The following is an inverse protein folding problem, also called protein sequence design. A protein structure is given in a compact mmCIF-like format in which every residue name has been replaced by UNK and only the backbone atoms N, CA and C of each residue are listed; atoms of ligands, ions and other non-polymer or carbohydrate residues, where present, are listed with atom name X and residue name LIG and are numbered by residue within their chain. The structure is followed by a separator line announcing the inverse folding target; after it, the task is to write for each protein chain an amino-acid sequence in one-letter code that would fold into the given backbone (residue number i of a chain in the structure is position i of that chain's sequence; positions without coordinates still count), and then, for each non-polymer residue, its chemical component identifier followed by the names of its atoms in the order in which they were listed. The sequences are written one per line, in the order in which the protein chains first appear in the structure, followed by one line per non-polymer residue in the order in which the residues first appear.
data_IF_238556363802
#
_entry.id   IF_238556363802
#
_cell.length_a   1.000
_cell.length_b   1.000
_cell.length_c   1.000
_cell.angle_alpha   90.00
_cell.angle_beta   90.00
_cell.angle_gamma   90.00
#
_symmetry.space_group_name_H-M   'P 1'
#
loop_
_entity.id
_entity.type
_entity.pdbx_description
1 polymer ?
#
# COMPACT_ATOMS: atom_id res chain seq x y z
N UNK A 1 22.93 -4.57 7.17
CA UNK A 1 21.73 -4.28 7.78
C UNK A 1 21.17 -3.08 7.91
N UNK A 2 20.17 -3.13 6.73
CA UNK A 2 19.54 -1.49 6.18
C UNK A 2 18.34 -2.10 5.52
N UNK A 3 17.16 -3.38 6.16
CA UNK A 3 16.19 -3.92 4.88
C UNK A 3 14.70 -4.19 6.34
N UNK A 4 14.75 -3.02 7.10
CA UNK A 4 13.87 -3.68 7.92
C UNK A 4 13.19 -2.46 8.44
N UNK A 5 12.02 -1.93 7.79
CA UNK A 5 11.74 -0.72 8.55
C UNK A 5 10.85 -0.34 7.27
N UNK A 6 9.93 -0.81 6.84
CA UNK A 6 8.70 -0.97 5.82
C UNK A 6 7.30 -1.25 6.42
N UNK A 7 6.94 -0.72 6.99
CA UNK A 7 5.47 -1.27 7.24
C UNK A 7 4.39 -0.90 7.41
N UNK A 8 3.84 0.33 7.21
CA UNK A 8 2.11 0.91 7.74
C UNK A 8 1.53 0.99 6.45
N UNK A 9 1.63 2.17 6.15
CA UNK A 9 1.47 3.16 5.06
C UNK A 9 1.49 2.01 3.21
N UNK A 10 3.00 1.87 3.00
CA UNK A 10 3.20 0.93 1.95
C UNK A 10 2.69 -0.44 1.92
N UNK A 11 2.58 -0.75 3.23
CA UNK A 11 2.10 -2.11 3.55
C UNK A 11 0.77 -2.55 3.19
N UNK A 12 -0.11 -1.55 3.40
CA UNK A 12 -1.38 -1.40 2.75
C UNK A 12 -1.72 -1.41 1.35
N UNK A 13 -0.81 -0.73 0.93
CA UNK A 13 -0.67 -1.14 -0.58
C UNK A 13 0.05 -1.96 -1.42
N UNK A 14 0.96 -2.84 -0.48
CA UNK A 14 2.01 -3.74 -0.58
C UNK A 14 1.25 -5.01 -0.82
N UNK A 15 -0.04 -4.70 0.69
CA UNK A 15 -0.68 -6.24 0.93
C UNK A 15 -1.75 -6.14 0.01
N UNK A 16 -2.46 -5.07 -0.99
CA UNK A 16 -3.07 -4.97 -1.63
C UNK A 16 -2.40 -5.98 -2.79
N UNK A 17 -1.17 -5.54 -3.14
CA UNK A 17 -0.84 -5.98 -4.49
C UNK A 17 -0.30 -7.27 -4.35
N UNK A 18 0.30 -7.22 -2.90
CA UNK A 18 0.39 -9.05 -2.71
C UNK A 18 -0.67 -9.93 -2.60
N UNK A 19 -1.58 -9.62 -2.19
CA UNK A 19 -3.40 -9.91 -2.30
C UNK A 19 -3.92 -10.49 -3.70
N UNK A 20 -3.18 -9.42 -4.83
CA UNK A 20 -3.65 -10.11 -5.76
C UNK A 20 -2.66 -10.70 -6.75
N UNK A 21 -1.21 -10.53 -6.32
CA UNK A 21 -0.53 -12.05 -6.61
C UNK A 21 -0.25 -12.30 -5.39
N UNK A 22 -0.46 -13.59 -4.80
CA UNK A 22 0.00 -14.30 -3.41
C UNK A 22 1.41 -13.90 -3.43
N UNK A 23 1.34 -12.94 -2.93
CA UNK A 23 2.82 -12.48 -2.23
C UNK A 23 3.70 -12.71 -1.06
N UNK A 24 3.88 -14.33 -1.34
CA UNK A 24 5.27 -14.60 -0.39
C UNK A 24 5.78 -13.65 -0.26
N UNK A 25 6.14 -12.69 0.61
CA UNK A 25 7.50 -11.80 0.52
C UNK A 25 8.18 -12.60 1.36
N UNK A 26 9.32 -13.29 0.77
CA UNK A 26 10.46 -14.32 1.48
C UNK A 26 9.83 -15.61 1.99
N UNK A 27 8.61 -16.09 0.98
CA UNK A 27 7.76 -17.34 2.11
C UNK A 27 6.75 -16.66 3.01
N UNK A 28 6.45 -15.20 3.30
CA UNK A 28 5.87 -15.31 4.86
C UNK A 28 4.65 -14.47 3.84
N UNK A 29 3.22 -15.24 4.60
CA UNK A 29 2.41 -14.68 4.12
C UNK A 29 2.00 -13.41 5.41
N UNK A 30 1.91 -12.29 4.84
CA UNK A 30 1.81 -10.90 4.82
C UNK A 30 0.39 -10.40 6.19
N UNK A 31 -0.33 -11.28 5.47
CA UNK A 31 -1.77 -11.37 6.06
C UNK A 31 -1.22 -12.16 7.29
N UNK A 32 -0.73 -13.08 7.72
CA UNK A 32 -0.48 -13.58 8.74
C UNK A 32 0.41 -12.87 9.93
N UNK A 33 0.88 -11.98 9.40
CA UNK A 33 1.93 -10.95 9.80
C UNK A 33 0.70 -10.29 11.26
N UNK A 34 1.43 -10.46 12.55
CA UNK A 34 1.23 -9.59 13.58
C UNK A 34 1.93 -8.40 13.49
N UNK A 35 1.60 -7.37 13.98
CA UNK A 35 2.48 -6.18 13.64
C UNK A 35 3.01 -6.24 15.34
N UNK A 36 4.52 -5.31 15.55
CA UNK A 36 5.17 -5.50 16.67
C UNK A 36 4.20 -4.83 17.84
N UNK A 37 3.52 -3.89 17.38
CA UNK A 37 3.04 -2.73 18.18
C UNK A 37 1.40 -3.88 18.93
N UNK A 38 1.12 -4.85 18.59
CA UNK A 38 0.48 -5.62 18.81
C UNK A 38 0.83 -6.77 19.37
N UNK A 39 2.04 -6.98 20.10
CA UNK A 39 2.43 -8.15 20.38
C UNK A 39 1.99 -8.43 21.81
N UNK A 40 1.71 -7.66 22.26
CA UNK A 40 1.34 -7.68 23.62
C UNK A 40 -0.56 -6.86 23.95
N UNK A 41 -0.83 -6.97 22.64
CA UNK A 41 -2.59 -7.02 22.68
C UNK A 41 -2.87 -7.97 23.21
N UNK A 42 -4.34 -7.83 23.59
CA UNK A 42 -4.96 -9.44 23.49
C UNK A 42 -5.15 -10.40 22.42
N UNK A 43 -5.81 -11.61 22.08
CA UNK A 43 -5.56 -12.27 21.01
C UNK A 43 -7.12 -11.74 19.86
N UNK A 44 -8.21 -11.20 20.42
CA UNK A 44 -9.27 -10.88 19.85
C UNK A 44 -8.77 -9.78 19.20
N UNK A 45 -7.67 -8.72 20.08
CA UNK A 45 -7.24 -7.11 19.23
C UNK A 45 -6.64 -8.11 18.38
N UNK A 46 -5.65 -9.02 18.48
CA UNK A 46 -4.82 -9.45 16.73
C UNK A 46 -5.58 -10.01 16.04
N UNK A 47 -6.41 -10.92 15.92
CA UNK A 47 -7.65 -11.22 15.09
C UNK A 47 -8.50 -10.11 14.46
N UNK A 48 -9.10 -9.17 15.12
CA UNK A 48 -9.72 -7.37 14.86
C UNK A 48 -8.89 -7.24 14.20
N UNK A 49 -7.39 -7.27 14.07
CA UNK A 49 -6.57 -6.06 13.53
C UNK A 49 -6.47 -7.17 12.15
N UNK A 50 -6.45 -8.24 11.99
CA UNK A 50 -6.55 -8.86 10.77
C UNK A 50 -7.54 -9.14 10.05
N UNK A 51 -8.74 -8.70 10.53
CA UNK A 51 -9.88 -8.57 9.70
C UNK A 51 -10.25 -7.49 9.15
N UNK A 52 -9.21 -6.07 9.71
CA UNK A 52 -9.39 -4.40 9.29
C UNK A 52 -8.18 -5.05 8.22
N UNK A 53 -6.97 -5.23 8.41
CA UNK A 53 -6.12 -5.24 7.35
C UNK A 53 -6.55 -5.83 5.72
N UNK A 54 -7.88 -6.84 6.28
CA UNK A 54 -7.54 -8.27 4.91
C UNK A 54 -8.87 -7.72 4.23
N UNK A 55 -9.74 -6.46 4.83
CA UNK A 55 -10.79 -6.14 4.37
C UNK A 55 -10.63 -5.19 3.33
N UNK A 56 -10.78 -5.64 2.03
CA UNK A 56 -10.35 -4.67 0.86
C UNK A 56 -11.75 -3.67 0.00
N UNK A 57 -13.02 -4.15 1.01
CA UNK A 57 -13.88 -2.59 0.99
C UNK A 57 -13.30 -1.56 1.45
N UNK A 58 -13.05 -1.58 2.44
CA UNK A 58 -11.99 -0.42 3.03
C UNK A 58 -10.93 0.56 2.51
N UNK A 59 -10.73 1.60 2.56
CA UNK A 59 -9.89 2.79 2.39
C UNK A 59 -9.14 2.37 3.09
N UNK A 60 -7.78 3.45 2.59
CA UNK A 60 -6.64 3.31 3.95
C UNK A 60 -6.82 4.47 4.80
N UNK A 61 -7.57 5.25 4.99
CA UNK A 61 -8.06 6.17 5.88
C UNK A 61 -9.38 5.23 7.27
N UNK A 62 -10.42 4.90 6.22
CA UNK A 62 -11.13 3.36 6.96
C UNK A 62 -10.04 2.69 8.23
N UNK A 63 -9.04 2.31 6.96
CA UNK A 63 -8.12 0.96 8.07
C UNK A 63 -7.69 1.72 9.28
N UNK A 64 -7.00 3.33 8.88
CA UNK A 64 -6.03 3.90 10.19
C UNK A 64 -7.09 4.16 11.54
N UNK A 65 -8.49 4.43 11.01
CA UNK A 65 -9.50 4.80 11.96
C UNK A 65 -9.90 3.71 12.90
N UNK A 66 -10.20 2.40 12.34
CA UNK A 66 -10.52 1.54 12.32
C UNK A 66 -9.06 0.42 13.70
N UNK A 67 -8.27 0.64 13.10
CA UNK A 67 -6.90 0.26 13.83
C UNK A 67 -6.85 1.48 14.92
N UNK A 68 -6.80 2.99 14.83
CA UNK A 68 -6.98 3.85 16.10
C UNK A 68 -8.28 3.51 17.30
N UNK A 69 -8.81 2.82 16.35
CA UNK A 69 -10.26 2.59 17.35
C UNK A 69 -10.02 1.63 18.48
N UNK A 70 -9.33 0.24 17.83
CA UNK A 70 -8.63 -0.61 18.25
C UNK A 70 -7.93 -0.40 19.44
N UNK A 71 -7.14 0.36 19.09
CA UNK A 71 -5.99 0.69 20.30
C UNK A 71 -6.38 1.28 21.17
N UNK A 72 -7.56 2.00 21.79
CA UNK A 72 -8.42 2.58 22.40
C UNK A 72 -8.72 1.58 23.67
N UNK A 73 -9.09 0.97 23.61
CA UNK A 73 -9.02 -0.37 24.16
C UNK A 73 -8.18 -1.32 25.00
N UNK A 74 -6.89 -1.19 24.47
CA UNK A 74 -5.65 -2.08 24.72
C UNK A 74 -4.98 -1.09 26.33
N UNK A 75 -4.12 -2.30 26.39
CA UNK A 75 -3.19 -1.39 27.56
C UNK A 75 -2.45 -0.30 27.42
N UNK A 76 -2.09 0.55 28.63
CA UNK A 76 -1.13 1.72 28.12
C UNK A 76 0.22 1.39 27.12
N UNK A 77 0.57 0.20 27.79
CA UNK A 77 2.23 -0.33 26.74
C UNK A 77 1.77 -0.25 25.33
N UNK A 78 0.45 -1.05 25.37
CA UNK A 78 0.22 -1.54 23.29
C UNK A 78 -0.13 -0.25 22.75
N UNK A 79 -1.42 1.03 23.35
CA UNK A 79 -1.09 2.64 22.91
C UNK A 79 -0.04 3.16 23.19
N UNK A 80 1.30 3.09 23.60
CA UNK A 80 2.40 3.91 23.21
C UNK A 80 3.06 3.36 22.61
N UNK A 81 3.15 2.05 22.43
CA UNK A 81 3.95 1.29 21.44
C UNK A 81 3.83 1.32 19.96
N UNK A 82 2.13 1.33 19.71
CA UNK A 82 1.15 1.88 18.83
C UNK A 82 1.42 3.58 18.07
N UNK A 83 1.65 4.49 19.07
CA UNK A 83 2.22 5.66 18.99
C UNK A 83 3.43 5.96 17.95
N UNK A 84 4.21 5.04 18.89
CA UNK A 84 5.49 5.19 18.24
C UNK A 84 5.78 4.58 16.95
N UNK A 85 4.88 3.49 16.86
CA UNK A 85 4.51 2.79 15.58
C UNK A 85 4.52 3.69 14.36
N UNK A 86 3.20 4.86 15.30
CA UNK A 86 2.39 5.41 14.15
C UNK A 86 3.24 6.70 13.57
N UNK A 87 4.16 7.23 14.43
CA UNK A 87 5.52 8.09 14.22
C UNK A 87 6.45 8.11 13.27
N UNK A 88 6.95 6.73 13.59
CA UNK A 88 7.90 5.99 12.34
C UNK A 88 7.18 5.92 11.38
N UNK A 89 5.83 5.52 11.29
CA UNK A 89 4.88 5.44 9.87
C UNK A 89 5.17 6.87 9.08
N UNK A 90 4.72 7.75 9.96
CA UNK A 90 4.09 8.93 9.06
C UNK A 90 6.10 9.43 8.53
N UNK A 91 6.76 9.19 9.35
CA UNK A 91 8.61 9.25 8.56
C UNK A 91 8.50 8.79 7.30
N UNK A 92 8.48 7.76 7.26
CA UNK A 92 8.80 6.48 6.22
C UNK A 92 7.81 7.13 4.80
N UNK A 93 6.21 7.49 5.40
CA UNK A 93 5.34 8.09 4.15
C UNK A 93 6.13 9.41 3.61
N UNK A 94 6.65 10.27 4.79
CA UNK A 94 7.27 11.14 3.97
C UNK A 94 8.46 11.34 3.39
N UNK A 95 9.20 10.45 3.72
CA UNK A 95 10.34 9.62 2.51
C UNK A 95 10.25 9.38 1.63
N UNK A 96 9.28 8.50 1.24
CA UNK A 96 8.59 7.87 0.36
C UNK A 96 8.07 8.59 -0.45
N UNK A 97 7.04 9.49 0.24
CA UNK A 97 6.42 11.28 -1.04
C UNK A 97 7.39 11.64 -1.54
N UNK A 98 8.64 12.11 -0.66
CA UNK A 98 9.27 12.39 -1.22
C UNK A 98 10.34 11.91 -2.46
N UNK A 99 10.39 10.88 -2.19
CA UNK A 99 11.12 9.98 -3.17
C UNK A 99 10.30 9.80 -4.56
N UNK A 100 9.26 9.74 -4.41
CA UNK A 100 8.41 9.59 -5.47
C UNK A 100 8.42 10.64 -6.35
N UNK A 101 8.33 11.58 -5.52
CA UNK A 101 8.21 13.49 -5.97
C UNK A 101 9.30 13.01 -6.76
N UNK A 102 10.93 13.00 -6.30
CA UNK A 102 12.00 13.50 -6.43
C UNK A 102 12.38 12.23 -7.75
N UNK A 103 11.54 11.03 -8.19
CA UNK A 103 11.66 9.60 -9.37
C UNK A 103 10.75 11.17 -10.70
N UNK A 104 9.63 11.40 -9.81
CA UNK A 104 8.77 12.52 -11.14
C UNK A 104 9.38 13.59 -11.91
N UNK A 105 10.53 14.12 -11.17
CA UNK A 105 11.67 14.87 -11.62
C UNK A 105 12.46 14.75 -12.94
N UNK A 106 12.61 13.11 -12.38
CA UNK A 106 13.44 12.80 -13.67
C UNK A 106 13.26 12.10 -14.64
N UNK A 107 11.60 11.94 -14.72
CA UNK A 107 11.41 11.34 -16.15
C UNK A 107 11.17 12.58 -16.95
N UNK A 108 10.87 11.65 -18.32
CA UNK A 108 10.65 12.26 -19.75
C UNK A 108 9.65 13.11 -19.44
N UNK A 109 9.51 14.40 -19.84
CA UNK A 109 7.92 14.71 -19.94
C UNK A 109 6.60 13.86 -20.62
N UNK A 110 6.94 13.15 -21.19
CA UNK A 110 5.81 12.25 -21.51
C UNK A 110 5.37 11.52 -20.64
N UNK A 111 6.57 11.01 -19.54
CA UNK A 111 6.18 10.12 -18.88
C UNK A 111 5.47 11.11 -17.43
N UNK A 112 5.77 12.10 -17.31
CA UNK A 112 5.90 12.51 -16.11
C UNK A 112 3.51 12.40 -15.82
N UNK A 113 2.75 13.01 -16.74
CA UNK A 113 1.62 12.46 -16.71
C UNK A 113 1.34 11.38 -16.44
N UNK A 114 1.50 10.14 -16.90
CA UNK A 114 0.82 8.95 -16.31
C UNK A 114 1.58 9.00 -15.08
N UNK A 115 2.78 9.03 -14.68
CA UNK A 115 3.45 8.60 -13.24
C UNK A 115 2.79 9.43 -12.45
N UNK A 116 1.93 10.82 -12.75
CA UNK A 116 1.61 11.75 -11.66
C UNK A 116 -0.04 10.84 -10.85
N UNK A 117 -0.63 10.67 -12.56
CA UNK A 117 -1.72 9.60 -12.47
C UNK A 117 -1.59 8.79 -11.36
N UNK A 118 -0.66 7.62 -11.58
CA UNK A 118 -0.18 6.18 -10.61
C UNK A 118 -0.15 7.24 -9.30
N UNK A 119 0.41 8.09 -8.89
CA UNK A 119 0.91 8.55 -7.56
C UNK A 119 -0.26 8.55 -7.12
N UNK A 120 -1.31 9.55 -7.47
CA UNK A 120 -2.83 10.00 -7.25
C UNK A 120 -3.57 9.07 -6.60
N UNK A 121 -3.29 8.01 -7.47
CA UNK A 121 -4.24 6.53 -7.18
C UNK A 121 -3.35 6.11 -5.86
N UNK A 122 -2.30 5.66 -5.91
CA UNK A 122 -1.76 5.64 -4.48
C UNK A 122 -1.63 6.44 -3.34
N UNK A 123 -1.65 7.83 -3.45
CA UNK A 123 -2.15 8.85 -2.07
C UNK A 123 -3.45 9.06 -1.93
N UNK A 124 -4.32 8.77 -2.82
CA UNK A 124 -5.50 8.63 -2.03
C UNK A 124 -6.20 7.74 -1.39
N UNK A 125 -5.67 8.28 0.10
CA UNK A 125 -6.20 7.29 0.90
C UNK A 125 -8.16 7.16 1.29
N UNK A 126 -8.57 7.31 0.43
CA UNK A 126 -10.33 7.64 0.18
C UNK A 126 -10.90 6.45 -0.60
N UNK A 127 -9.78 5.94 -1.32
CA UNK A 127 -9.90 5.01 -2.66
C UNK A 127 -10.44 3.46 -1.76
N UNK A 128 -11.15 2.73 -1.77
CA UNK A 128 -11.50 1.75 -1.61
C UNK A 128 -9.92 0.54 -1.93
N UNK A 129 -9.55 -0.26 -1.29
CA UNK A 129 -8.43 -1.30 -1.31
C UNK A 129 -8.62 -1.71 -2.81
N UNK A 130 -9.94 -2.77 -2.71
CA UNK A 130 -10.48 -3.35 -3.97
C UNK A 130 -10.14 -2.18 -4.95
N UNK A 131 -10.29 -1.32 -5.29
CA UNK A 131 -10.37 -0.45 -6.70
C UNK A 131 -9.09 0.17 -6.60
N UNK A 132 -8.16 0.04 -6.45
CA UNK A 132 -6.95 0.31 -6.36
C UNK A 132 -6.04 -0.61 -7.68
N UNK A 133 -6.27 -2.05 -7.95
CA UNK A 133 -5.98 -2.08 -9.18
C UNK A 133 -6.10 -2.08 -10.39
N UNK A 134 -7.70 -2.06 -10.50
CA UNK A 134 -8.21 -1.73 -11.37
C UNK A 134 -7.77 0.17 -11.89
N UNK A 135 -8.12 0.98 -11.12
CA UNK A 135 -7.46 2.19 -11.11
C UNK A 135 -6.02 2.23 -11.94
N UNK A 136 -5.45 1.54 -11.80
CA UNK A 136 -3.54 1.34 -11.76
C UNK A 136 -3.80 0.76 -13.01
N UNK A 137 -4.56 -0.41 -13.83
CA UNK A 137 -4.64 -0.63 -15.04
C UNK A 137 -5.26 0.29 -15.77
N UNK A 138 -6.19 0.69 -15.26
CA UNK A 138 -7.02 1.61 -16.38
C UNK A 138 -5.87 2.78 -16.87
N UNK A 139 -4.87 3.34 -15.80
CA UNK A 139 -3.50 3.97 -16.01
C UNK A 139 -3.07 3.56 -17.43
N UNK A 140 -2.31 2.70 -16.95
CA UNK A 140 -1.52 1.44 -17.48
C UNK A 140 -1.67 0.86 -18.96
N UNK A 141 -2.98 0.83 -18.90
CA UNK A 141 -3.72 0.54 -20.28
C UNK A 141 -3.88 2.48 -21.35
N UNK A 142 -3.79 2.94 -20.89
CA UNK A 142 -3.40 4.76 -21.63
C UNK A 142 -1.98 4.82 -22.05
N UNK A 143 -1.23 4.32 -21.04
CA UNK A 143 -0.01 4.35 -21.75
C UNK A 143 0.23 2.83 -23.28
N UNK A 144 0.47 3.88 -24.32
CA UNK A 144 0.69 3.08 -25.78
C UNK A 144 1.94 3.29 -26.01
N UNK A 145 3.19 3.65 -25.99
CA UNK A 145 4.52 3.94 -25.90
C UNK A 145 5.20 3.26 -24.86
N UNK A 146 6.07 2.15 -25.30
CA UNK A 146 6.32 1.03 -24.58
C UNK A 146 7.97 1.73 -24.19
N UNK A 147 8.24 3.02 -24.25
CA UNK A 147 9.49 3.07 -23.65
C UNK A 147 8.74 4.00 -22.20
N UNK A 148 7.96 4.90 -22.54
CA UNK A 148 6.57 5.19 -21.43
C UNK A 148 6.82 4.40 -20.13
N UNK A 149 6.43 3.37 -20.70
CA UNK A 149 5.95 1.92 -20.23
C UNK A 149 7.01 1.40 -19.15
N UNK A 150 8.36 1.19 -19.95
CA UNK A 150 9.47 0.53 -19.01
C UNK A 150 10.29 1.85 -17.77
N UNK A 151 9.84 3.05 -18.69
CA UNK A 151 10.39 4.11 -18.13
C UNK A 151 9.72 4.30 -16.67
N UNK A 152 8.39 4.41 -16.89
CA UNK A 152 7.62 3.74 -15.45
C UNK A 152 7.27 2.28 -14.51
N UNK A 153 7.87 1.32 -14.99
CA UNK A 153 7.97 0.36 -14.58
C UNK A 153 8.96 -0.31 -13.76
N UNK A 154 10.61 0.62 -13.78
CA UNK A 154 11.71 0.99 -13.00
C UNK A 154 11.27 1.02 -11.65
N UNK A 155 9.93 2.38 -11.55
CA UNK A 155 9.67 2.53 -10.03
C UNK A 155 8.39 2.22 -9.43
N UNK A 156 7.46 2.04 -10.36
CA UNK A 156 6.23 0.97 -10.07
C UNK A 156 5.85 -0.33 -10.66
N UNK A 157 6.62 -1.85 -10.26
CA UNK A 157 7.10 -3.05 -10.38
C UNK A 157 5.33 -3.85 -10.28
N UNK A 158 4.31 -2.62 -10.99
CA UNK A 158 2.99 -3.35 -11.68
C UNK A 158 3.04 -3.64 -12.44
N UNK A 159 2.84 -4.88 -12.74
CA UNK A 159 2.87 -6.03 -13.92
C UNK A 159 2.29 -4.97 -15.37
N UNK A 160 2.71 -4.03 -15.68
CA UNK A 160 2.48 -3.35 -16.60
C UNK A 160 2.28 -3.59 -17.80
N UNK A 161 2.89 -4.54 -18.12
CA UNK A 161 3.79 -5.57 -19.50
C UNK A 161 2.08 -6.22 -19.51
N UNK A 162 1.27 -6.74 -18.44
CA UNK A 162 0.69 -8.41 -18.73
C UNK A 162 -0.58 -8.09 -18.47
N UNK A 163 -1.45 -6.85 -17.99
CA UNK A 163 -2.66 -6.60 -17.45
C UNK A 163 -3.45 -5.91 -19.03
N UNK A 164 -4.29 -7.48 -19.68
CA UNK A 164 -4.93 -7.32 -20.66
C UNK A 164 -6.30 -6.50 -20.04
N UNK A 165 -6.71 -6.05 -20.52
CA UNK A 165 -7.83 -4.69 -20.29
C UNK A 165 -8.68 -6.25 -19.84
N UNK A 166 -9.80 -5.88 -18.96
CA UNK A 166 -10.79 -6.58 -18.32
C UNK A 166 -11.50 -7.07 -19.69
N UNK A 167 -11.75 -8.61 -19.65
CA UNK A 167 -12.55 -9.08 -21.04
C UNK A 167 -13.95 -8.92 -20.20
N UNK A 168 -14.75 -7.77 -21.03
CA UNK A 168 -16.35 -7.58 -21.09
C UNK A 168 -16.92 -9.07 -21.19
N UNK A 169 -17.47 -10.06 -19.88
CA UNK A 169 -18.02 -10.81 -20.11
C UNK A 169 -19.46 -10.34 -19.58
N UNK A 170 -20.46 -10.33 -20.87
CA UNK A 170 -21.06 -10.09 -21.23
C UNK A 170 -22.16 -11.49 -20.69
#
# INVERSE_FOLDING_TARGET
MKTILYFISICIICVVFAQENIGEYDGVNLSDSIPFFLINATDEAKSEYKNIITNKSLSVNSIKQKIDELITNQSDEVKQVYEEAKAKAAVIETELRANLTGTMDSLTENSKPYFQELLNVIENQDIPLSQIPQKLSEIAAKITDESVKNEIGQFFPINMVNQQPPSDNV
#
